data_IF_018643619841
#
_entry.id   IF_018643619841
#
_cell.length_a   1.000
_cell.length_b   1.000
_cell.length_c   1.000
_cell.angle_alpha   90.00
_cell.angle_beta   90.00
_cell.angle_gamma   90.00
#
_symmetry.space_group_name_H-M   'P 1'
#
loop_
_entity.id
_entity.type
_entity.pdbx_description
1 polymer ?
#
# COMPACT_ATOMS: atom_id res chain seq x y z
N UNK A 1 -2.07 -3.51 -5.06
CA UNK A 1 -1.65 -5.16 -5.20
C UNK A 1 -0.94 -5.17 -4.16
N UNK A 2 0.42 -4.75 -4.76
CA UNK A 2 1.70 -5.54 -4.20
C UNK A 2 1.85 -5.11 -2.50
N UNK A 3 1.68 -3.57 -2.63
CA UNK A 3 1.58 -2.73 -1.63
C UNK A 3 0.46 -3.19 -0.13
N UNK A 4 -0.88 -3.69 -0.83
CA UNK A 4 -1.53 -4.38 0.27
C UNK A 4 -1.09 -5.41 0.69
N UNK A 5 -0.46 -6.21 0.51
CA UNK A 5 -0.33 -7.50 0.63
C UNK A 5 0.70 -7.56 1.65
N UNK A 6 2.09 -6.33 1.18
CA UNK A 6 2.81 -6.19 2.09
C UNK A 6 3.04 -5.79 3.53
N UNK A 7 2.00 -4.43 3.02
CA UNK A 7 1.40 -3.86 4.31
C UNK A 7 0.75 -5.07 5.55
N UNK A 8 -0.47 -6.24 4.79
CA UNK A 8 -0.70 -7.16 5.56
C UNK A 8 0.15 -8.24 6.13
N UNK A 9 0.97 -8.45 5.53
CA UNK A 9 2.20 -8.79 6.44
C UNK A 9 2.64 -8.17 7.39
N UNK A 10 3.14 -6.68 7.31
CA UNK A 10 3.14 -6.30 9.00
C UNK A 10 2.15 -6.84 10.00
N UNK A 11 0.80 -6.53 9.05
CA UNK A 11 -0.05 -6.99 10.00
C UNK A 11 -0.12 -8.00 10.82
N UNK A 12 0.10 -9.39 10.14
CA UNK A 12 0.35 -10.74 10.40
C UNK A 12 1.62 -10.96 11.04
N UNK A 13 2.43 -10.33 10.83
CA UNK A 13 4.30 -10.29 12.03
C UNK A 13 3.81 -9.70 13.28
N UNK A 14 2.93 -8.64 13.43
CA UNK A 14 2.60 -7.90 14.91
C UNK A 14 1.93 -8.73 15.49
N UNK A 15 0.80 -9.76 15.04
CA UNK A 15 -0.42 -10.11 15.50
C UNK A 15 -1.46 -9.30 15.85
N UNK A 16 -1.67 -8.05 14.67
CA UNK A 16 -2.66 -6.91 14.54
C UNK A 16 -3.74 -7.75 13.76
N UNK A 17 -4.69 -7.00 14.11
CA UNK A 17 -5.80 -7.40 12.90
C UNK A 17 -6.18 -7.25 11.50
N UNK A 18 -6.34 -8.07 10.89
CA UNK A 18 -6.29 -8.17 9.30
C UNK A 18 -7.92 -8.28 8.81
N UNK A 19 -8.16 -7.26 8.88
CA UNK A 19 -9.27 -6.77 8.48
C UNK A 19 -9.42 -7.51 6.56
N UNK A 20 -9.97 -7.55 6.10
CA UNK A 20 -10.80 -7.87 5.25
C UNK A 20 -11.14 -6.77 4.17
N UNK A 21 -9.99 -5.93 4.28
CA UNK A 21 -10.27 -4.03 4.07
C UNK A 21 -8.81 -4.23 2.80
N UNK A 22 -9.25 -3.47 1.49
CA UNK A 22 -8.68 -3.17 0.63
C UNK A 22 -7.66 -1.90 0.25
N UNK A 23 -8.16 -1.11 1.46
CA UNK A 23 -7.65 0.42 1.79
C UNK A 23 -6.36 0.44 2.33
N UNK A 24 -5.42 1.04 0.99
CA UNK A 24 -4.26 1.34 2.16
C UNK A 24 -4.20 2.15 3.33
N UNK A 25 -4.37 3.11 3.23
CA UNK A 25 -4.47 4.55 4.48
C UNK A 25 -4.87 3.45 5.38
N UNK A 26 -6.24 2.55 5.59
CA UNK A 26 -6.25 1.96 7.18
C UNK A 26 -5.57 0.68 7.41
N UNK A 27 -4.76 0.00 6.11
CA UNK A 27 -3.94 -0.34 6.69
C UNK A 27 -2.54 0.16 7.33
N UNK A 28 -2.27 1.16 6.24
CA UNK A 28 -1.40 2.13 7.44
C UNK A 28 -1.32 2.90 8.66
N UNK A 29 -2.76 3.02 8.90
CA UNK A 29 -3.11 3.38 10.39
C UNK A 29 -3.12 2.00 11.02
N UNK A 30 -3.16 0.82 10.73
CA UNK A 30 -3.44 0.05 11.79
C UNK A 30 -1.87 -0.73 11.91
N UNK A 31 -1.20 -0.67 10.46
CA UNK A 31 0.56 -0.45 10.84
C UNK A 31 1.05 0.14 11.72
N UNK A 32 0.92 1.38 12.19
CA UNK A 32 1.40 2.26 12.43
C UNK A 32 1.41 2.16 14.31
N UNK A 33 0.45 1.17 14.68
CA UNK A 33 0.08 0.92 15.60
C UNK A 33 1.41 0.29 16.47
N UNK A 34 2.12 -0.78 15.53
CA UNK A 34 3.19 -1.46 15.79
C UNK A 34 4.57 -1.09 15.84
N UNK A 35 4.76 -0.23 14.47
CA UNK A 35 5.26 -0.10 13.45
C UNK A 35 5.27 1.58 13.00
N UNK A 36 6.11 2.66 14.23
CA UNK A 36 5.46 3.96 13.89
C UNK A 36 6.62 4.37 12.93
N UNK A 37 7.16 3.67 12.55
CA UNK A 37 8.80 4.26 11.33
C UNK A 37 7.42 4.36 9.99
N UNK A 38 6.45 3.24 9.64
CA UNK A 38 5.60 3.20 8.63
C UNK A 38 4.89 4.71 8.00
N UNK A 39 5.23 5.84 8.95
CA UNK A 39 4.53 6.70 9.13
C UNK A 39 5.11 7.40 7.12
N UNK A 40 6.39 7.13 7.11
CA UNK A 40 7.31 7.20 5.95
C UNK A 40 7.10 6.95 4.75
N UNK A 41 5.97 6.21 4.75
CA UNK A 41 4.71 5.27 3.77
C UNK A 41 3.61 5.78 3.52
N UNK A 42 3.28 6.89 4.12
CA UNK A 42 1.61 7.54 3.85
C UNK A 42 1.53 8.45 2.56
N UNK A 43 2.50 9.27 2.20
CA UNK A 43 2.50 9.58 0.63
C UNK A 43 2.15 8.41 -0.37
N UNK A 44 3.16 7.19 -0.23
CA UNK A 44 3.00 5.98 -0.73
C UNK A 44 1.34 5.42 -0.82
N UNK A 45 1.28 5.16 0.15
CA UNK A 45 -0.01 4.41 0.83
C UNK A 45 -1.26 5.72 0.13
N UNK A 46 -1.48 6.53 -0.04
CA UNK A 46 -2.60 7.94 -0.47
C UNK A 46 -2.25 7.58 -2.27
N UNK A 47 -0.81 7.96 -2.75
CA UNK A 47 -1.15 7.59 -4.00
C UNK A 47 -1.15 6.33 -4.76
N UNK A 48 -1.15 5.41 -4.06
CA UNK A 48 -1.73 3.67 -4.54
C UNK A 48 -3.40 3.42 -4.79
N UNK A 49 -3.56 4.17 -3.27
CA UNK A 49 -4.93 3.74 -2.96
C UNK A 49 -6.23 3.67 -4.00
N UNK A 50 -6.13 4.70 -4.77
CA UNK A 50 -7.24 5.05 -5.69
C UNK A 50 -7.38 3.68 -6.92
N UNK A 51 -5.66 3.30 -6.98
CA UNK A 51 -5.66 2.47 -8.28
C UNK A 51 -6.28 1.23 -7.85
N UNK A 52 -6.92 0.95 -6.73
CA UNK A 52 -7.63 -0.52 -6.34
C UNK A 52 -8.82 -0.26 -7.06
N UNK A 53 -9.71 0.80 -7.58
CA UNK A 53 -10.98 1.18 -7.88
C UNK A 53 -11.07 1.05 -9.62
N UNK A 54 -10.42 2.12 -9.68
CA UNK A 54 -10.24 2.85 -10.43
C UNK A 54 -9.73 2.10 -12.16
N UNK A 55 -8.91 1.32 -12.01
CA UNK A 55 -7.83 0.41 -13.08
C UNK A 55 -8.95 -0.83 -13.08
N UNK A 56 -9.98 -0.79 -12.40
CA UNK A 56 -10.94 -2.17 -12.73
C UNK A 56 -12.03 -1.75 -13.39
N UNK A 57 -12.57 -0.38 -13.23
CA UNK A 57 -13.75 0.19 -13.61
C UNK A 57 -13.74 1.54 -14.46
N UNK A 58 -12.81 1.58 -15.33
CA UNK A 58 -12.22 2.71 -15.71
C UNK A 58 -13.12 3.78 -16.58
N UNK A 59 -14.89 3.16 -16.45
CA UNK A 59 -15.75 3.53 -16.77
C UNK A 59 -16.52 4.96 -16.06
N UNK A 60 -16.14 4.44 -14.45
CA UNK A 60 -16.89 5.15 -13.45
C UNK A 60 -15.98 6.42 -13.27
N UNK A 61 -14.12 6.22 -13.20
CA UNK A 61 -13.25 6.83 -13.57
C UNK A 61 -12.32 7.10 -13.93
N UNK A 62 -12.42 7.96 -15.42
CA UNK A 62 -11.87 7.99 -16.49
C UNK A 62 -9.95 8.39 -15.76
N UNK A 63 -9.38 7.17 -15.60
CA UNK A 63 -8.02 7.53 -15.25
C UNK A 63 -7.09 7.57 -16.24
N UNK A 64 -6.13 8.56 -16.41
CA UNK A 64 -4.85 8.41 -17.50
C UNK A 64 -4.20 7.36 -17.04
N UNK A 65 -3.97 6.07 -17.39
CA UNK A 65 -2.69 5.14 -17.50
C UNK A 65 -1.95 5.06 -18.37
N UNK A 66 -0.78 6.07 -18.42
CA UNK A 66 0.54 5.87 -19.10
C UNK A 66 1.02 5.07 -18.79
N UNK A 67 2.74 5.02 -19.41
CA UNK A 67 3.88 4.82 -18.78
C UNK A 67 4.50 5.47 -17.38
N UNK A 68 4.44 6.53 -17.87
CA UNK A 68 4.89 7.03 -16.92
C UNK A 68 4.73 6.86 -15.11
N UNK A 69 2.43 7.27 -15.27
CA UNK A 69 2.06 6.40 -14.04
C UNK A 69 2.11 5.31 -13.21
N UNK A 70 2.55 4.13 -14.66
CA UNK A 70 2.71 3.32 -14.44
C UNK A 70 4.07 2.72 -13.59
N UNK A 71 5.02 3.30 -13.78
CA UNK A 71 6.37 3.81 -13.01
C UNK A 71 6.69 4.78 -11.78
N UNK A 72 5.71 5.48 -11.85
CA UNK A 72 5.74 6.08 -10.62
C UNK A 72 4.99 4.67 -9.41
N UNK A 73 3.92 4.57 -9.94
CA UNK A 73 3.06 3.20 -8.93
C UNK A 73 4.21 1.94 -9.00
N UNK A 74 5.08 1.80 -9.51
CA UNK A 74 6.10 0.55 -9.44
C UNK A 74 6.61 1.19 -8.45
N UNK A 75 7.43 2.44 -8.67
CA UNK A 75 8.19 3.00 -7.86
C UNK A 75 7.75 2.48 -6.26
N UNK A 76 6.17 3.29 -5.72
CA UNK A 76 6.06 3.60 -4.34
C UNK A 76 5.63 2.55 -3.97
N UNK A 77 4.99 1.19 -5.17
CA UNK A 77 5.20 -0.02 -4.36
C UNK A 77 6.15 -1.00 -4.20
N UNK A 78 7.30 -0.69 -5.15
CA UNK A 78 8.78 -0.60 -4.40
C UNK A 78 8.98 -0.15 -3.18
N UNK A 79 8.92 0.91 -2.80
CA UNK A 79 9.32 1.92 -1.57
C UNK A 79 8.44 0.84 -0.51
N UNK A 80 7.06 0.87 -0.30
CA UNK A 80 6.35 0.01 0.51
C UNK A 80 6.79 -1.37 0.71
N UNK A 81 6.81 -2.32 -0.25
CA UNK A 81 7.98 -3.46 -0.50
C UNK A 81 9.04 -3.91 0.37
N UNK A 82 10.15 -2.54 0.26
CA UNK A 82 11.14 -2.59 0.61
C UNK A 82 11.78 -2.27 2.11
N UNK A 83 10.92 -1.09 2.20
CA UNK A 83 10.43 -1.05 4.11
C UNK A 83 9.84 -1.83 4.80
N UNK A 84 8.51 -3.04 4.38
CA UNK A 84 8.37 -3.99 4.95
C UNK A 84 9.42 -5.04 5.36
N UNK A 85 9.96 -5.08 4.46
CA UNK A 85 11.59 -6.34 4.06
C UNK A 85 12.26 -5.81 5.23
N UNK A 86 13.11 -5.07 5.53
CA UNK A 86 13.56 -4.35 6.55
C UNK A 86 13.26 -4.33 7.68
N UNK A 87 11.84 -4.06 7.85
CA UNK A 87 11.03 -3.74 9.12
C UNK A 87 10.68 -5.75 10.10
N UNK A 88 10.76 -6.46 8.99
CA UNK A 88 10.76 -7.89 9.06
C UNK A 88 12.28 -8.65 9.51
N UNK A 89 13.18 -7.62 8.73
CA UNK A 89 14.76 -8.39 8.65
C UNK A 89 14.63 -9.60 7.66
N UNK A 90 13.82 -9.21 6.52
CA UNK A 90 14.15 -10.32 5.02
C UNK A 90 14.52 -9.85 3.65
#
# INVERSE_FOLDING_TARGET
QAAEKYLKALLVAHDLELRRIHNLMELFVISKKAVPEVDSLKESCAYLNPYYIDTRYPVHWPGHYDRNVALEAKKHAKKIADFVKRALGI
#
